data_IF_032731040103
#
_entry.id   IF_032731040103
#
_cell.length_a   1.000
_cell.length_b   1.000
_cell.length_c   1.000
_cell.angle_alpha   90.00
_cell.angle_beta   90.00
_cell.angle_gamma   90.00
#
_symmetry.space_group_name_H-M   'P 1'
#
loop_
_entity.id
_entity.type
_entity.pdbx_description
1 polymer ?
#
# COMPACT_ATOMS: atom_id res chain seq x y z
N UNK A 1 16.20 -56.42 -14.46
CA UNK A 1 17.18 -55.46 -14.61
C UNK A 1 17.40 -54.75 -14.95
N UNK A 2 17.53 -54.88 -16.33
CA UNK A 2 17.58 -53.88 -17.55
C UNK A 2 16.33 -52.98 -17.69
N UNK A 3 15.22 -52.73 -17.18
CA UNK A 3 14.90 -51.05 -17.39
C UNK A 3 15.04 -50.62 -16.14
N UNK A 4 16.04 -50.55 -15.13
CA UNK A 4 16.32 -50.43 -13.68
C UNK A 4 17.44 -48.82 -14.73
N UNK A 5 18.35 -50.07 -15.15
CA UNK A 5 19.25 -49.43 -16.04
C UNK A 5 19.24 -48.41 -17.31
N UNK A 6 18.62 -48.73 -17.82
CA UNK A 6 18.01 -47.64 -19.07
C UNK A 6 16.79 -46.48 -18.53
N UNK A 7 17.02 -46.75 -16.93
CA UNK A 7 16.11 -45.29 -16.50
C UNK A 7 17.53 -44.85 -15.93
N UNK A 8 18.45 -45.16 -15.22
CA UNK A 8 19.80 -44.06 -14.83
C UNK A 8 20.66 -43.57 -16.34
N UNK A 9 20.77 -44.17 -17.37
CA UNK A 9 21.17 -44.03 -18.48
C UNK A 9 20.48 -42.78 -18.75
N UNK A 10 19.07 -42.64 -18.78
CA UNK A 10 18.23 -41.32 -19.14
C UNK A 10 18.55 -40.38 -18.41
N UNK A 11 18.58 -40.11 -17.33
CA UNK A 11 19.13 -39.40 -16.20
C UNK A 11 20.42 -38.58 -16.98
N UNK A 12 21.57 -39.60 -16.36
CA UNK A 12 22.71 -39.06 -17.17
C UNK A 12 22.90 -38.22 -18.12
N UNK A 13 21.81 -38.30 -19.26
CA UNK A 13 22.10 -37.26 -20.63
C UNK A 13 20.98 -36.34 -19.95
N UNK A 14 20.05 -36.40 -19.47
CA UNK A 14 20.01 -34.95 -19.21
C UNK A 14 20.17 -34.10 -18.35
N UNK A 15 21.94 -33.92 -17.77
CA UNK A 15 21.71 -33.23 -17.25
C UNK A 15 23.51 -32.21 -17.82
N UNK A 16 23.68 -31.61 -18.29
CA UNK A 16 24.33 -30.69 -17.80
C UNK A 16 24.06 -29.36 -17.75
N UNK A 17 22.72 -29.02 -18.56
CA UNK A 17 22.78 -27.72 -18.71
C UNK A 17 21.25 -27.32 -17.64
N UNK A 18 20.69 -27.65 -16.93
CA UNK A 18 18.99 -27.79 -15.76
C UNK A 18 20.02 -27.18 -14.62
N UNK A 19 20.83 -27.54 -14.17
CA UNK A 19 21.52 -26.80 -13.14
C UNK A 19 22.42 -25.37 -13.07
N UNK A 20 22.76 -25.31 -14.37
CA UNK A 20 22.90 -23.99 -14.99
C UNK A 20 21.94 -23.20 -15.35
N UNK A 21 20.58 -23.26 -15.82
CA UNK A 21 19.77 -22.86 -16.31
C UNK A 21 19.04 -22.28 -14.72
N UNK A 22 18.93 -23.36 -14.27
CA UNK A 22 18.35 -22.55 -12.71
C UNK A 22 18.92 -21.74 -11.65
N UNK A 23 20.51 -21.77 -12.31
CA UNK A 23 21.13 -20.17 -11.33
C UNK A 23 21.32 -19.00 -11.97
N UNK A 24 20.77 -19.30 -13.65
CA UNK A 24 20.92 -18.38 -14.87
C UNK A 24 19.20 -17.42 -14.46
N UNK A 25 17.99 -18.74 -13.82
CA UNK A 25 17.13 -17.77 -14.16
C UNK A 25 16.85 -17.43 -12.59
N UNK A 26 17.47 -18.07 -11.11
CA UNK A 26 17.50 -17.19 -10.02
C UNK A 26 18.36 -16.09 -10.29
N UNK A 27 19.52 -15.52 -10.74
CA UNK A 27 20.46 -14.30 -11.66
C UNK A 27 19.45 -13.53 -12.05
N UNK A 28 18.79 -13.51 -12.98
CA UNK A 28 17.55 -12.77 -13.59
C UNK A 28 16.28 -12.28 -12.62
N UNK A 29 16.18 -13.14 -11.55
CA UNK A 29 15.29 -13.22 -10.44
C UNK A 29 15.53 -11.78 -9.43
N UNK A 30 16.91 -12.01 -9.16
CA UNK A 30 17.80 -10.98 -8.52
C UNK A 30 17.50 -9.54 -8.81
N UNK A 31 18.11 -9.80 -10.34
CA UNK A 31 18.22 -8.28 -10.95
C UNK A 31 17.41 -7.30 -10.79
N UNK A 32 16.14 -8.40 -10.98
CA UNK A 32 14.91 -7.59 -11.42
C UNK A 32 14.09 -6.66 -10.15
N UNK A 33 14.93 -7.49 -8.63
CA UNK A 33 14.51 -6.68 -7.26
C UNK A 33 15.61 -5.54 -7.38
N UNK A 34 16.30 -5.26 -7.83
CA UNK A 34 17.40 -4.41 -7.43
C UNK A 34 17.16 -2.90 -8.10
N UNK A 35 16.45 -3.25 -9.06
CA UNK A 35 15.79 -1.57 -9.73
C UNK A 35 15.02 -0.62 -9.22
N UNK A 36 14.13 -1.34 -8.20
CA UNK A 36 13.11 -0.68 -7.41
C UNK A 36 13.91 0.68 -6.23
N UNK A 37 15.03 0.43 -6.26
CA UNK A 37 15.70 1.04 -5.05
C UNK A 37 15.99 2.73 -5.45
N UNK A 38 15.73 3.02 -6.47
CA UNK A 38 16.17 4.34 -7.28
C UNK A 38 14.49 5.14 -6.94
N UNK A 39 13.58 4.25 -6.85
CA UNK A 39 12.11 5.14 -7.11
C UNK A 39 11.95 5.56 -5.75
N UNK A 40 12.47 5.14 -4.73
CA UNK A 40 12.45 6.00 -3.39
C UNK A 40 13.62 7.23 -2.78
N UNK A 41 14.20 7.38 -3.30
CA UNK A 41 15.04 8.39 -3.53
C UNK A 41 14.33 10.19 -3.49
N UNK A 42 14.05 10.02 -2.16
CA UNK A 42 13.04 11.54 -1.55
C UNK A 42 14.22 12.41 -1.43
N UNK A 43 13.50 13.44 -2.98
CA UNK A 43 14.41 14.99 -3.28
C UNK A 43 14.38 15.61 -1.77
N UNK A 44 15.37 15.96 -0.85
CA UNK A 44 15.26 17.04 -0.32
C UNK A 44 15.31 18.46 -0.73
N UNK A 45 13.62 18.76 -0.72
CA UNK A 45 13.33 20.17 -0.99
C UNK A 45 14.02 21.37 -0.16
N UNK A 46 14.72 22.42 -0.86
CA UNK A 46 15.71 23.25 -0.04
C UNK A 46 14.44 24.02 1.49
N UNK A 47 14.51 24.71 2.20
CA UNK A 47 13.42 25.60 2.43
C UNK A 47 13.54 26.62 2.65
N UNK A 48 12.31 27.33 1.44
CA UNK A 48 12.04 29.18 1.36
C UNK A 48 11.70 29.26 2.37
N UNK A 49 12.48 30.53 2.99
CA UNK A 49 11.09 31.21 3.94
C UNK A 49 10.70 31.60 3.94
N UNK A 50 9.31 31.07 3.80
CA UNK A 50 7.98 31.77 3.46
C UNK A 50 7.75 32.85 4.33
N UNK A 51 7.80 34.03 3.21
CA UNK A 51 7.06 35.39 3.98
C UNK A 51 5.55 35.51 3.81
N UNK A 52 5.23 34.76 5.65
CA UNK A 52 3.70 34.79 6.05
C UNK A 52 3.06 36.37 5.30
N UNK A 53 2.96 36.80 4.56
CA UNK A 53 1.56 37.46 4.12
C UNK A 53 0.37 36.79 4.77
N UNK A 54 -0.19 37.53 5.94
CA UNK A 54 -1.04 37.30 6.82
C UNK A 54 -2.40 37.80 5.97
N UNK A 55 -2.89 36.60 4.95
CA UNK A 55 -3.58 37.22 4.07
C UNK A 55 -5.15 37.04 4.31
N UNK A 56 -6.23 37.95 5.04
CA UNK A 56 -7.55 37.58 5.31
C UNK A 56 -7.70 36.30 4.61
N UNK A 57 -7.92 35.39 5.35
CA UNK A 57 -8.21 34.06 5.04
C UNK A 57 -9.70 33.97 4.45
N UNK A 58 -10.72 34.52 5.40
CA UNK A 58 -12.06 34.92 4.98
C UNK A 58 -12.16 34.85 3.14
N UNK A 59 -11.58 36.14 3.07
CA UNK A 59 -11.86 36.19 1.57
C UNK A 59 -11.18 35.38 0.46
N UNK A 60 -10.34 34.58 0.47
CA UNK A 60 -9.79 33.05 0.28
C UNK A 60 -10.79 31.65 0.37
N UNK A 61 -12.08 32.04 1.11
CA UNK A 61 -12.97 30.68 1.79
C UNK A 61 -14.19 31.18 1.50
N UNK A 62 -14.52 32.05 1.51
CA UNK A 62 -15.88 33.02 1.14
C UNK A 62 -17.04 31.72 0.32
N UNK A 63 -16.19 31.32 -0.96
CA UNK A 63 -17.40 29.99 -1.63
C UNK A 63 -16.90 28.40 -0.77
N UNK A 64 -16.41 28.82 0.10
CA UNK A 64 -16.47 27.07 0.78
C UNK A 64 -17.64 27.12 1.96
N UNK A 65 -18.38 26.34 1.84
CA UNK A 65 -19.53 25.94 2.33
C UNK A 65 -18.87 24.18 3.10
N UNK A 66 -19.07 24.49 4.44
CA UNK A 66 -18.90 22.89 5.37
C UNK A 66 -20.36 21.73 5.02
N UNK A 67 -19.80 20.93 4.96
CA UNK A 67 -20.60 19.74 4.06
C UNK A 67 -19.65 18.21 4.88
N UNK A 68 -20.55 17.59 5.12
CA UNK A 68 -19.83 16.47 5.57
C UNK A 68 -20.01 15.71 4.16
N UNK A 69 -19.09 14.73 4.59
CA UNK A 69 -18.73 13.74 3.22
C UNK A 69 -18.16 12.28 3.90
N UNK A 70 -19.28 11.90 3.02
CA UNK A 70 -19.50 10.76 3.45
C UNK A 70 -20.98 10.09 4.41
N UNK A 71 -21.03 8.96 4.64
CA UNK A 71 -22.19 8.06 5.60
C UNK A 71 -21.95 8.95 6.77
N UNK A 72 -23.42 9.70 7.48
CA UNK A 72 -23.17 10.26 8.53
C UNK A 72 -23.24 9.66 9.26
N UNK A 73 -22.47 8.15 9.66
CA UNK A 73 -22.26 7.15 10.68
C UNK A 73 -21.21 6.57 10.40
N UNK A 74 -20.15 6.29 10.68
CA UNK A 74 -18.79 5.42 10.87
C UNK A 74 -18.89 4.43 11.60
N UNK A 75 -19.14 2.84 11.13
CA UNK A 75 -19.55 1.60 11.58
C UNK A 75 -19.27 1.05 13.16
N UNK A 76 -18.60 2.43 13.82
CA UNK A 76 -18.21 2.51 14.77
C UNK A 76 -18.82 3.25 15.86
N UNK A 77 -20.07 4.08 15.71
CA UNK A 77 -20.78 4.96 16.87
C UNK A 77 -21.71 3.69 17.18
N UNK A 78 -21.74 2.86 18.19
CA UNK A 78 -22.15 2.11 18.85
C UNK A 78 -23.41 1.96 19.53
N UNK A 79 -22.88 3.63 20.54
CA UNK A 79 -23.17 3.97 21.56
C UNK A 79 -24.93 4.96 21.36
N UNK A 80 -25.72 5.02 21.82
CA UNK A 80 -26.67 5.92 22.51
C UNK A 80 -27.42 6.16 23.80
N UNK A 81 -27.71 7.22 23.91
CA UNK A 81 -28.38 7.34 25.61
C UNK A 81 -29.29 8.38 25.30
N UNK A 82 -30.36 7.84 26.65
CA UNK A 82 -32.20 8.93 26.12
C UNK A 82 -31.89 9.86 27.25
N UNK A 83 -32.69 10.82 27.45
CA UNK A 83 -33.66 11.15 28.34
C UNK A 83 -34.12 10.75 29.42
N UNK A 84 -34.03 11.22 30.44
CA UNK A 84 -35.48 10.10 31.70
C UNK A 84 -36.20 10.90 31.77
N UNK A 85 -37.70 11.08 30.98
CA UNK A 85 -38.88 11.72 31.24
C UNK A 85 -39.38 12.22 29.38
N UNK A 86 -38.14 12.43 28.35
CA UNK A 86 -37.98 12.82 27.29
C UNK A 86 -38.20 11.51 26.27
N UNK A 87 -39.15 10.32 25.88
CA UNK A 87 -38.83 9.53 24.96
C UNK A 87 -38.62 10.03 23.76
N UNK A 88 -38.49 11.18 23.13
CA UNK A 88 -38.18 11.23 21.83
C UNK A 88 -36.69 11.77 21.76
N UNK A 89 -35.73 12.14 22.85
CA UNK A 89 -34.81 12.64 22.79
C UNK A 89 -33.35 11.69 22.97
N UNK A 90 -32.35 11.52 22.15
CA UNK A 90 -31.49 10.72 22.49
C UNK A 90 -29.99 11.17 22.02
N UNK A 91 -28.79 11.29 22.54
CA UNK A 91 -27.82 11.07 22.55
C UNK A 91 -27.08 10.13 21.68
N UNK A 92 -26.25 10.31 20.93
CA UNK A 92 -24.89 8.96 20.00
C UNK A 92 -23.74 9.71 20.55
N UNK A 93 -22.91 8.59 20.21
CA UNK A 93 -21.41 8.74 20.16
C UNK A 93 -20.60 7.11 19.82
#
# INVERSE_FOLDING_TARGET
MYFLVKSLERKSKLTPNYLSMKNLLLLILCVGLFSHAEAQRRKSQPATPVATTVSNLDDHFGPLVWRSIGPYRGGRSVTATGVIGDPLTYYMG
#
